data_IF_312612912970
#
_entry.id   IF_312612912970
#
_cell.length_a   1.000
_cell.length_b   1.000
_cell.length_c   1.000
_cell.angle_alpha   90.00
_cell.angle_beta   90.00
_cell.angle_gamma   90.00
#
_symmetry.space_group_name_H-M   'P 1'
#
loop_
_entity.id
_entity.type
_entity.pdbx_description
1 polymer ?
#
# COMPACT_ATOMS: atom_id res chain seq x y z
N UNK A 1 -53.24 6.55 2.89
CA UNK A 1 -53.69 7.06 1.17
C UNK A 1 -52.76 7.45 0.62
N UNK A 2 -52.65 7.37 -1.25
CA UNK A 2 -51.77 7.85 -2.23
C UNK A 2 -51.63 9.36 -2.15
N UNK A 3 -50.83 9.84 -2.28
CA UNK A 3 -50.36 10.67 -3.88
C UNK A 3 -49.00 10.56 -3.91
N UNK A 4 -48.32 10.09 -5.37
CA UNK A 4 -47.27 10.62 -5.82
C UNK A 4 -47.30 11.39 -6.29
N UNK A 5 -46.19 12.59 -6.77
CA UNK A 5 -45.90 13.35 -7.70
C UNK A 5 -44.07 12.93 -8.46
N UNK A 6 -44.31 12.45 -9.43
CA UNK A 6 -43.08 12.57 -10.17
C UNK A 6 -43.22 13.66 -10.82
N UNK A 7 -42.14 14.49 -11.28
CA UNK A 7 -41.75 15.56 -12.60
C UNK A 7 -40.34 15.52 -12.07
N UNK A 8 -39.43 14.86 -13.64
CA UNK A 8 -39.71 14.88 -15.09
C UNK A 8 -39.18 15.52 -15.66
N UNK A 9 -37.68 15.25 -16.23
CA UNK A 9 -37.01 15.26 -17.26
C UNK A 9 -36.79 17.34 -17.66
N UNK A 10 -35.19 17.40 -18.08
CA UNK A 10 -35.14 17.72 -19.49
C UNK A 10 -33.38 18.42 -19.61
N UNK A 11 -32.57 17.97 -20.57
CA UNK A 11 -31.80 19.06 -21.23
C UNK A 11 -30.54 19.57 -20.42
N UNK A 12 -29.09 18.90 -20.82
CA UNK A 12 -28.35 18.46 -22.17
C UNK A 12 -27.42 19.80 -21.99
N UNK A 13 -26.17 19.18 -22.33
CA UNK A 13 -24.93 19.76 -22.41
C UNK A 13 -24.06 18.79 -23.13
N UNK A 14 -23.88 18.72 -23.83
CA UNK A 14 -22.12 18.07 -24.84
C UNK A 14 -21.76 19.19 -25.07
N UNK A 15 -20.24 18.77 -23.90
CA UNK A 15 -19.13 19.58 -24.13
C UNK A 15 -17.75 18.01 -25.28
N UNK A 16 -17.97 18.23 -26.20
CA UNK A 16 -16.92 18.23 -26.80
C UNK A 16 -15.43 19.11 -26.89
N UNK A 17 -14.62 18.20 -26.15
CA UNK A 17 -13.24 19.12 -26.31
C UNK A 17 -12.51 18.26 -26.89
N UNK A 18 -12.56 18.31 -28.13
CA UNK A 18 -11.04 18.26 -29.28
C UNK A 18 -10.24 18.83 -28.71
N UNK A 19 -8.60 18.18 -28.51
CA UNK A 19 -7.19 18.83 -28.40
C UNK A 19 -6.41 18.28 -28.71
N UNK A 20 -6.06 18.15 -29.63
CA UNK A 20 -4.63 18.20 -30.56
C UNK A 20 -3.65 17.40 -30.24
N UNK A 21 -2.89 16.47 -30.75
CA UNK A 21 -2.03 15.53 -30.10
C UNK A 21 -1.03 16.19 -30.64
N UNK A 22 -0.16 16.58 -29.34
CA UNK A 22 1.66 17.11 -30.05
C UNK A 22 2.43 16.05 -29.65
N UNK A 23 2.69 15.29 -30.32
CA UNK A 23 4.08 14.70 -30.55
C UNK A 23 4.99 15.46 -29.95
N UNK A 24 5.81 15.24 -28.67
CA UNK A 24 7.21 15.18 -28.24
C UNK A 24 7.73 14.48 -28.02
N UNK A 25 8.73 13.77 -28.85
CA UNK A 25 9.95 12.69 -29.15
C UNK A 25 10.79 13.57 -28.15
N UNK A 26 10.93 12.89 -26.86
CA UNK A 26 12.33 13.56 -25.69
C UNK A 26 13.18 12.11 -26.31
N UNK A 27 14.21 11.83 -27.19
CA UNK A 27 15.43 11.45 -27.23
C UNK A 27 15.80 11.32 -26.25
N UNK A 28 16.09 10.35 -25.00
CA UNK A 28 17.17 10.12 -23.96
C UNK A 28 18.40 9.19 -24.14
N UNK A 29 19.46 10.06 -24.65
CA UNK A 29 20.57 9.31 -24.85
C UNK A 29 21.37 8.13 -23.97
N UNK A 30 21.66 7.01 -23.91
CA UNK A 30 21.77 6.20 -22.68
C UNK A 30 23.67 6.38 -22.85
N UNK A 31 24.08 6.64 -21.84
CA UNK A 31 25.81 6.46 -21.37
C UNK A 31 25.86 5.56 -20.71
N UNK A 32 26.41 4.37 -20.79
CA UNK A 32 26.30 3.40 -20.14
C UNK A 32 27.97 3.38 -20.08
N UNK A 33 29.13 3.65 -18.82
CA UNK A 33 30.27 3.55 -18.92
C UNK A 33 30.33 2.15 -17.59
N UNK A 34 31.02 1.67 -17.60
CA UNK A 34 30.76 0.42 -16.99
C UNK A 34 32.41 0.52 -16.57
N UNK A 35 32.88 0.89 -15.54
CA UNK A 35 34.06 0.20 -14.69
C UNK A 35 34.35 -0.24 -14.04
N UNK A 36 35.41 -1.37 -14.13
CA UNK A 36 35.69 -2.86 -13.30
C UNK A 36 36.75 -2.15 -12.60
N UNK A 37 36.75 -3.25 -10.96
CA UNK A 37 37.71 -3.40 -10.68
C UNK A 37 37.82 -5.07 -9.55
N UNK A 38 38.41 -5.08 -9.83
CA UNK A 38 38.56 -6.64 -8.05
C UNK A 38 40.28 -6.00 -7.70
N UNK A 39 39.85 -6.35 -6.31
CA UNK A 39 41.20 -6.56 -5.25
C UNK A 39 40.89 -6.86 -4.24
N UNK A 40 41.68 -8.37 -4.07
CA UNK A 40 41.53 -8.95 -2.63
C UNK A 40 42.18 -8.90 -1.85
N UNK A 41 41.87 -9.40 -0.50
CA UNK A 41 42.56 -9.96 0.74
C UNK A 41 43.27 -9.12 1.35
N UNK A 42 43.44 -9.31 2.68
CA UNK A 42 44.96 -8.83 3.53
C UNK A 42 44.50 -9.79 4.70
N UNK A 43 45.55 -10.40 4.88
CA UNK A 43 45.20 -11.78 6.18
C UNK A 43 45.33 -10.48 7.89
N UNK A 44 45.40 -11.14 9.07
CA UNK A 44 45.63 -12.59 10.20
C UNK A 44 45.66 -11.98 11.48
N UNK A 45 45.54 -12.64 12.28
CA UNK A 45 45.77 -13.03 13.62
C UNK A 45 45.47 -11.92 14.47
N UNK A 46 45.94 -12.02 15.67
CA UNK A 46 45.45 -12.84 17.17
C UNK A 46 45.90 -11.49 18.21
N UNK A 47 45.03 -11.53 19.14
CA UNK A 47 45.11 -11.21 20.91
C UNK A 47 44.40 -11.91 21.44
N UNK A 48 44.47 -12.97 22.07
CA UNK A 48 44.56 -13.26 23.87
C UNK A 48 43.97 -12.25 24.18
N UNK A 49 42.78 -13.04 24.68
CA UNK A 49 42.25 -13.05 25.90
C UNK A 49 42.91 -13.49 27.11
N UNK A 50 43.02 -12.52 28.17
CA UNK A 50 43.37 -13.18 29.72
C UNK A 50 41.62 -13.01 30.45
N UNK A 51 41.49 -13.89 30.83
CA UNK A 51 40.03 -13.82 31.24
C UNK A 51 40.35 -15.09 33.26
N UNK A 52 40.47 -14.18 33.83
CA UNK A 52 40.75 -14.68 35.41
C UNK A 52 39.58 -15.19 36.06
N UNK A 53 40.05 -16.56 36.57
CA UNK A 53 39.23 -17.21 37.19
C UNK A 53 39.08 -16.50 38.80
N UNK A 54 37.90 -17.01 39.58
CA UNK A 54 37.68 -17.43 41.05
C UNK A 54 35.98 -17.23 41.11
N UNK A 55 35.98 -18.13 42.22
CA UNK A 55 34.32 -18.70 42.55
C UNK A 55 33.33 -18.19 43.25
N UNK A 56 32.04 -18.54 43.64
CA UNK A 56 30.75 -17.86 44.00
C UNK A 56 30.88 -17.27 45.23
N UNK A 57 29.89 -16.64 45.76
CA UNK A 57 29.47 -15.95 46.66
C UNK A 57 27.95 -16.45 46.92
N UNK A 58 27.52 -16.63 48.07
CA UNK A 58 26.17 -17.45 48.45
C UNK A 58 25.21 -16.15 48.87
N UNK A 59 24.42 -15.95 48.87
CA UNK A 59 23.60 -14.93 50.14
C UNK A 59 22.30 -15.31 49.61
N UNK A 60 21.54 -15.98 50.60
CA UNK A 60 20.23 -15.93 50.66
C UNK A 60 19.16 -15.03 50.79
N UNK A 61 18.91 -14.01 50.31
CA UNK A 61 17.96 -12.77 51.25
C UNK A 61 16.16 -13.44 50.81
N UNK A 62 15.03 -13.40 51.05
CA UNK A 62 13.90 -13.26 50.97
C UNK A 62 13.07 -12.08 50.85
N UNK A 63 12.23 -12.42 49.93
CA UNK A 63 11.05 -11.20 50.38
C UNK A 63 10.32 -10.54 49.46
N UNK A 64 8.79 -10.49 49.26
CA UNK A 64 7.91 -10.18 48.91
C UNK A 64 7.28 -9.29 47.00
N UNK A 65 6.40 -10.00 47.42
CA UNK A 65 5.34 -10.26 46.12
C UNK A 65 5.01 -8.63 45.30
N UNK A 66 5.44 -9.07 44.31
CA UNK A 66 5.56 -7.88 43.21
C UNK A 66 4.28 -8.22 42.55
N UNK A 67 3.42 -7.34 42.88
CA UNK A 67 2.08 -7.07 41.59
C UNK A 67 2.86 -6.93 40.15
N UNK A 68 3.14 -7.88 39.61
CA UNK A 68 3.17 -7.28 38.08
C UNK A 68 2.46 -6.95 37.58
N UNK A 69 1.48 -5.79 38.12
CA UNK A 69 0.89 -4.90 36.92
C UNK A 69 1.80 -4.97 35.74
N UNK A 70 1.33 -6.01 34.98
CA UNK A 70 1.77 -5.91 33.34
C UNK A 70 1.02 -4.86 32.33
N UNK A 71 2.28 -3.92 32.39
CA UNK A 71 2.47 -3.05 31.99
C UNK A 71 2.34 -3.22 30.46
N UNK A 72 1.09 -3.55 30.05
CA UNK A 72 1.04 -4.18 28.73
C UNK A 72 1.49 -2.89 27.71
N UNK A 73 3.40 -3.22 27.32
CA UNK A 73 3.57 -2.80 26.32
C UNK A 73 2.77 -2.75 25.02
N UNK A 74 2.33 -2.03 24.95
CA UNK A 74 1.01 -2.27 23.69
C UNK A 74 2.18 -1.98 22.41
N UNK A 75 2.45 -3.00 21.59
CA UNK A 75 3.12 -3.72 20.81
C UNK A 75 2.87 -2.50 19.37
N UNK A 76 3.08 -1.85 18.93
CA UNK A 76 2.46 -0.94 17.92
C UNK A 76 2.62 -1.95 16.77
N UNK A 77 1.64 -2.29 16.32
CA UNK A 77 0.94 -3.18 15.44
C UNK A 77 2.10 -2.70 14.23
N UNK A 78 3.03 -3.54 13.78
CA UNK A 78 3.75 -2.74 12.11
C UNK A 78 2.95 -3.88 11.07
N UNK A 79 2.68 -3.14 10.08
CA UNK A 79 2.29 -3.65 8.99
C UNK A 79 3.60 -3.23 7.38
N UNK A 80 3.26 -4.42 7.69
CA UNK A 80 4.95 -4.91 6.02
C UNK A 80 4.09 -4.62 4.81
N UNK A 81 2.44 -4.11 4.99
CA UNK A 81 1.71 -3.79 3.33
C UNK A 81 1.95 -4.90 2.51
N UNK A 82 1.38 -6.43 2.51
CA UNK A 82 1.67 -7.48 2.07
C UNK A 82 -0.22 -7.78 1.27
N UNK A 83 -1.03 -7.32 1.93
CA UNK A 83 -1.93 -6.85 1.31
C UNK A 83 -2.88 -6.14 1.86
N UNK A 84 -4.00 -5.75 0.93
CA UNK A 84 -4.99 -4.75 1.12
C UNK A 84 -6.38 -5.40 0.92
N UNK A 85 -7.54 -5.33 1.28
CA UNK A 85 -8.32 -6.52 1.72
C UNK A 85 -8.19 -7.87 0.99
N UNK A 86 -7.61 -8.18 1.47
CA UNK A 86 -6.64 -9.93 1.06
C UNK A 86 -6.07 -9.91 0.09
N UNK A 87 -5.76 -9.10 -0.53
CA UNK A 87 -5.05 -9.15 -2.31
C UNK A 87 -4.02 -8.21 -2.21
N UNK A 88 -3.04 -9.51 -2.84
CA UNK A 88 -1.44 -9.17 -2.95
C UNK A 88 -1.23 -8.79 -4.71
N UNK A 89 0.00 -7.86 -4.75
CA UNK A 89 0.48 -7.06 -5.71
C UNK A 89 0.95 -8.63 -6.60
N UNK A 90 0.78 -10.05 -5.83
CA UNK A 90 1.34 -11.00 -6.56
C UNK A 90 0.13 -11.85 -7.38
N UNK A 91 -1.22 -11.73 -6.83
CA UNK A 91 -2.12 -12.20 -7.59
C UNK A 91 -2.78 -12.01 -8.84
N UNK A 92 -2.94 -13.21 -9.35
CA UNK A 92 -3.35 -13.42 -10.51
C UNK A 92 -4.94 -13.24 -10.76
N UNK A 93 -5.47 -13.07 -11.95
CA UNK A 93 -7.34 -12.86 -12.01
C UNK A 93 -8.20 -14.16 -11.38
N UNK A 94 -7.55 -15.15 -11.04
CA UNK A 94 -7.97 -16.65 -11.20
C UNK A 94 -8.04 -16.84 -9.36
N UNK A 95 -6.91 -16.09 -8.82
CA UNK A 95 -6.28 -15.86 -7.22
C UNK A 95 -7.40 -14.99 -6.71
N UNK A 96 -7.73 -13.53 -7.26
CA UNK A 96 -8.55 -12.97 -6.95
C UNK A 96 -9.88 -13.04 -6.92
N UNK A 97 -10.49 -13.86 -8.05
CA UNK A 97 -12.03 -14.61 -7.66
C UNK A 97 -12.15 -15.61 -7.20
N UNK A 98 -11.12 -16.59 -6.45
CA UNK A 98 -10.93 -16.97 -5.90
C UNK A 98 -11.08 -16.95 -4.29
N UNK A 99 -10.52 -15.49 -3.60
CA UNK A 99 -10.88 -15.14 -2.62
C UNK A 99 -11.48 -14.14 -2.14
N UNK A 100 -12.06 -13.72 -3.41
CA UNK A 100 -13.23 -12.78 -3.01
C UNK A 100 -14.41 -12.83 -3.94
N UNK A 101 -14.44 -13.96 -4.56
CA UNK A 101 -15.90 -14.31 -5.06
C UNK A 101 -15.47 -13.81 -6.81
N UNK A 102 -16.87 -13.81 -7.60
CA UNK A 102 -16.92 -13.36 -8.54
C UNK A 102 -16.83 -11.75 -8.67
N UNK A 103 -16.49 -10.68 -9.43
CA UNK A 103 -16.83 -9.16 -9.64
C UNK A 103 -18.24 -9.03 -10.25
N UNK A 104 -18.15 -7.98 -10.18
CA UNK A 104 -19.91 -7.46 -10.41
C UNK A 104 -19.49 -7.45 -11.55
N UNK A 105 -18.53 -6.63 -12.33
CA UNK A 105 -17.95 -6.54 -13.70
C UNK A 105 -16.57 -6.57 -13.96
N UNK A 106 -16.88 -7.41 -15.49
CA UNK A 106 -14.84 -7.14 -16.03
C UNK A 106 -15.09 -6.16 -16.60
N UNK A 107 -14.11 -5.12 -17.07
CA UNK A 107 -13.94 -4.02 -18.24
C UNK A 107 -12.59 -4.77 -18.74
N UNK A 108 -12.36 -4.50 -19.90
CA UNK A 108 -11.68 -4.62 -20.52
C UNK A 108 -11.10 -4.11 -21.74
N UNK A 109 -10.05 -3.08 -22.29
CA UNK A 109 -9.95 -2.56 -22.98
C UNK A 109 -9.21 -2.85 -24.53
N UNK A 110 -10.23 -2.29 -25.76
CA UNK A 110 -9.94 -3.46 -26.59
C UNK A 110 -8.72 -3.39 -27.46
N UNK A 111 -7.55 -2.31 -27.22
CA UNK A 111 -6.76 -1.56 -27.18
C UNK A 111 -5.71 -1.94 -26.87
N UNK A 112 -5.90 -2.10 -25.08
CA UNK A 112 -5.05 -2.52 -24.47
C UNK A 112 -5.17 -3.85 -23.55
N UNK A 113 -5.26 -4.97 -24.28
CA UNK A 113 -6.11 -6.36 -24.27
C UNK A 113 -5.18 -6.86 -22.73
N UNK A 114 -4.07 -6.28 -22.12
CA UNK A 114 -3.37 -6.86 -20.94
C UNK A 114 -3.85 -6.25 -19.75
N UNK A 115 -4.66 -5.18 -20.28
CA UNK A 115 -4.96 -4.46 -19.14
C UNK A 115 -6.82 -5.03 -18.78
N UNK A 116 -7.31 -5.27 -17.34
CA UNK A 116 -8.39 -6.05 -17.19
C UNK A 116 -8.74 -5.25 -15.61
N UNK A 117 -10.05 -4.86 -15.53
CA UNK A 117 -10.47 -4.35 -14.56
C UNK A 117 -11.65 -5.25 -13.71
N UNK A 118 -11.37 -5.49 -12.61
CA UNK A 118 -12.47 -6.60 -11.95
C UNK A 118 -13.24 -5.47 -10.94
N UNK A 119 -14.38 -5.28 -11.24
CA UNK A 119 -15.06 -4.07 -10.34
C UNK A 119 -15.87 -4.82 -9.20
N UNK A 120 -15.65 -4.72 -8.00
CA UNK A 120 -16.27 -5.57 -6.77
C UNK A 120 -16.71 -4.41 -6.03
N UNK A 121 -17.57 -4.23 -4.57
CA UNK A 121 -18.10 -3.41 -4.47
C UNK A 121 -17.22 -2.50 -3.22
N UNK A 122 -17.28 -1.40 -4.22
CA UNK A 122 -16.07 0.16 -3.02
C UNK A 122 -14.92 -0.77 -3.61
N UNK A 123 -14.15 -1.09 -4.26
CA UNK A 123 -12.95 -1.53 -4.93
C UNK A 123 -12.71 -2.07 -6.25
N UNK A 124 -11.81 -1.76 -7.12
CA UNK A 124 -11.75 -2.08 -8.02
C UNK A 124 -9.77 -2.71 -7.98
N UNK A 125 -10.12 -3.84 -8.84
CA UNK A 125 -8.75 -4.40 -8.82
C UNK A 125 -8.65 -4.67 -10.22
N UNK A 126 -7.20 -4.16 -10.64
CA UNK A 126 -6.65 -3.76 -12.25
C UNK A 126 -5.74 -4.35 -12.39
N UNK A 127 -5.41 -5.12 -13.88
CA UNK A 127 -3.98 -5.90 -14.08
C UNK A 127 -3.45 -5.49 -15.27
N UNK A 128 -2.33 -5.89 -14.88
CA UNK A 128 -1.62 -5.88 -16.04
C UNK A 128 -0.75 -7.25 -16.32
N UNK A 129 -0.83 -7.61 -17.57
CA UNK A 129 0.43 -9.11 -17.63
C UNK A 129 -0.40 -9.66 -17.00
N UNK A 130 -1.50 -10.05 -16.55
CA UNK A 130 -1.80 -11.26 -15.90
C UNK A 130 -1.92 -10.96 -14.40
N UNK A 131 -0.94 -10.06 -13.62
CA UNK A 131 -1.04 -9.74 -12.50
C UNK A 131 -1.71 -8.81 -12.32
N UNK A 132 -2.03 -8.76 -10.33
CA UNK A 132 -2.73 -7.10 -10.12
C UNK A 132 -1.27 -6.37 -10.32
N UNK A 133 -2.21 -4.76 -11.16
CA UNK A 133 -1.48 -4.03 -11.13
C UNK A 133 -1.52 -2.90 -10.00
N UNK A 134 -2.42 -2.72 -9.82
CA UNK A 134 -2.75 -1.80 -8.55
C UNK A 134 -4.22 -2.09 -8.28
N UNK A 135 -4.41 -2.20 -6.89
CA UNK A 135 -6.04 -2.12 -6.17
C UNK A 135 -6.34 -0.76 -5.90
N UNK A 136 -7.73 0.03 -6.43
CA UNK A 136 -7.99 0.93 -5.89
C UNK A 136 -9.34 0.74 -4.77
N UNK A 137 -9.40 1.38 -4.18
CA UNK A 137 -10.49 1.49 -2.72
C UNK A 137 -11.45 2.80 -3.38
N UNK A 138 -12.66 2.36 -3.25
CA UNK A 138 -13.03 3.93 -4.09
C UNK A 138 -13.74 4.79 -2.71
N UNK A 139 -14.00 6.07 -3.38
CA UNK A 139 -14.41 7.18 -2.40
C UNK A 139 -16.01 6.47 -1.37
N UNK A 140 -15.73 6.62 -0.35
CA UNK A 140 -16.87 6.28 0.46
C UNK A 140 -16.99 4.99 0.63
N UNK A 141 -15.78 4.23 1.07
CA UNK A 141 -15.21 3.14 1.72
C UNK A 141 -15.53 3.42 2.88
N UNK A 142 -16.42 2.65 3.98
CA UNK A 142 -16.21 2.82 5.57
C UNK A 142 -14.56 2.37 5.67
N UNK A 143 -14.02 1.35 5.03
CA UNK A 143 -12.87 0.63 5.90
C UNK A 143 -12.04 -0.12 4.91
N UNK A 144 -11.17 -0.44 5.20
CA UNK A 144 -9.91 -1.18 4.58
C UNK A 144 -9.25 -1.88 5.39
N UNK A 145 -8.98 -3.77 5.07
CA UNK A 145 -8.13 -4.45 5.41
C UNK A 145 -6.41 -3.97 4.84
N UNK A 146 -5.68 -3.96 5.73
CA UNK A 146 -3.90 -3.90 5.73
C UNK A 146 -3.36 -4.89 6.66
N UNK A 147 -3.19 -5.83 5.82
CA UNK A 147 -2.31 -7.40 6.61
C UNK A 147 -3.41 -7.97 6.94
N UNK A 148 -4.41 -7.72 6.93
CA UNK A 148 -5.86 -8.47 8.09
C UNK A 148 -6.33 -7.68 9.21
N UNK A 149 -5.77 -6.42 8.84
CA UNK A 149 -6.68 -6.02 10.16
C UNK A 149 -7.11 -4.81 9.33
N UNK A 150 -8.69 -5.09 9.80
CA UNK A 150 -9.58 -3.66 9.85
C UNK A 150 -9.22 -2.04 10.30
N UNK A 151 -9.21 -1.26 9.08
CA UNK A 151 -8.58 0.08 9.43
C UNK A 151 -10.06 0.54 8.78
N UNK A 152 -10.37 2.00 9.91
CA UNK A 152 -11.34 2.68 8.80
C UNK A 152 -10.83 3.59 8.00
N UNK A 153 -11.24 3.88 6.80
CA UNK A 153 -10.71 4.14 5.27
C UNK A 153 -10.80 5.93 5.59
N UNK A 154 -10.24 6.37 6.36
CA UNK A 154 -9.56 7.75 6.79
C UNK A 154 -7.94 8.30 7.48
N UNK A 155 -7.96 9.38 6.59
CA UNK A 155 -6.62 9.95 6.45
C UNK A 155 -6.09 9.77 7.62
N UNK A 156 -6.34 10.16 9.08
CA UNK A 156 -6.16 9.88 10.36
C UNK A 156 -5.73 8.66 10.64
N UNK A 157 -6.72 7.72 10.78
CA UNK A 157 -6.65 6.34 10.64
C UNK A 157 -5.63 5.40 10.08
N UNK A 158 -5.39 5.48 9.04
CA UNK A 158 -4.38 5.10 8.07
C UNK A 158 -2.66 5.56 8.90
N UNK A 159 -3.01 6.98 9.28
CA UNK A 159 -1.59 7.27 9.94
C UNK A 159 -1.28 6.75 11.01
N UNK A 160 -2.57 6.57 11.89
CA UNK A 160 -2.31 5.75 13.16
C UNK A 160 -2.10 4.51 12.98
N UNK A 161 -2.28 3.79 11.96
CA UNK A 161 -1.61 2.68 11.64
C UNK A 161 -0.56 2.62 10.91
N UNK A 162 -0.39 3.31 10.21
CA UNK A 162 1.29 3.42 9.13
C UNK A 162 2.06 3.81 9.64
N UNK A 163 2.39 4.98 10.38
CA UNK A 163 2.85 6.06 10.94
C UNK A 163 2.67 7.11 10.02
N UNK A 164 4.19 8.13 10.13
CA UNK A 164 4.33 9.18 8.67
C UNK A 164 4.15 8.41 7.78
N UNK A 165 3.90 9.35 6.84
CA UNK A 165 3.62 9.26 5.34
C UNK A 165 5.32 9.64 4.49
N UNK A 166 5.33 8.41 3.87
CA UNK A 166 6.81 8.67 3.61
C UNK A 166 6.82 9.38 2.44
N UNK A 167 6.19 9.78 1.44
CA UNK A 167 5.51 11.13 0.95
C UNK A 167 4.23 11.84 0.63
N UNK A 168 4.89 13.34 0.74
CA UNK A 168 3.31 14.30 0.19
C UNK A 168 3.72 14.29 -1.20
N UNK A 169 2.59 14.14 -1.67
CA UNK A 169 2.61 14.73 -3.10
C UNK A 169 1.42 15.90 -3.14
N UNK A 170 0.74 16.41 -4.35
CA UNK A 170 0.05 17.61 -5.10
C UNK A 170 -1.18 16.78 -4.53
N UNK A 171 -1.94 15.91 -4.93
CA UNK A 171 -2.72 15.08 -4.55
C UNK A 171 -2.92 14.74 -3.74
N UNK A 172 -2.30 13.82 -2.61
CA UNK A 172 -2.36 12.71 -1.86
C UNK A 172 -0.77 12.76 -0.53
N UNK A 173 -0.93 11.99 -0.37
CA UNK A 173 0.10 11.24 0.76
C UNK A 173 0.26 9.47 0.44
N UNK A 174 1.58 9.08 0.98
CA UNK A 174 1.56 7.87 0.40
C UNK A 174 2.43 7.14 1.30
N UNK A 175 2.82 6.10 1.51
CA UNK A 175 2.87 5.03 2.97
C UNK A 175 3.97 3.76 2.13
N UNK A 176 5.37 3.76 2.37
CA UNK A 176 5.96 2.41 1.17
C UNK A 176 6.67 1.80 2.53
N UNK A 177 5.94 0.46 1.91
CA UNK A 177 6.70 -0.75 3.27
C UNK A 177 7.19 -1.63 1.57
N UNK A 178 8.43 -1.79 1.79
CA UNK A 178 8.85 -2.84 0.73
C UNK A 178 8.61 -2.73 -0.83
N UNK A 179 8.27 -3.52 -1.54
CA UNK A 179 8.03 -3.81 -2.67
C UNK A 179 6.29 -2.33 -3.06
N UNK A 180 5.77 -1.95 -2.45
CA UNK A 180 3.69 -1.69 -2.10
C UNK A 180 4.29 0.05 -1.71
N UNK A 181 3.36 0.19 -1.99
CA UNK A 181 2.52 1.75 -1.82
C UNK A 181 1.49 2.12 -1.73
N UNK A 182 1.03 2.44 -0.69
CA UNK A 182 -0.28 2.50 -0.37
C UNK A 182 -0.70 4.30 -0.31
N UNK A 183 -1.17 4.89 -1.28
CA UNK A 183 -1.67 6.55 -2.07
C UNK A 183 -2.63 7.17 -1.50
N UNK A 184 -3.07 7.61 -0.78
CA UNK A 184 -4.02 8.11 0.03
C UNK A 184 -4.68 9.47 -1.22
N UNK A 185 -5.25 9.05 -1.91
CA UNK A 185 -5.41 10.81 -2.56
C UNK A 185 -6.70 11.51 -2.15
N UNK A 186 -6.29 12.70 -2.24
CA UNK A 186 -7.05 13.78 -1.39
C UNK A 186 -7.49 15.02 -1.71
N UNK A 187 -8.60 15.05 -2.50
CA UNK A 187 -8.99 16.56 -2.93
C UNK A 187 -8.40 17.63 -2.28
N UNK A 188 -7.78 18.62 -2.65
CA UNK A 188 -6.96 19.68 -2.03
C UNK A 188 -7.79 20.43 -1.68
N UNK A 189 -9.45 20.58 -2.09
CA UNK A 189 -10.19 21.94 -1.63
C UNK A 189 -10.81 21.77 -0.39
N UNK A 190 -11.06 20.60 -0.06
CA UNK A 190 -11.80 19.74 0.72
C UNK A 190 -11.44 18.90 1.97
N UNK A 191 -10.00 18.67 1.84
CA UNK A 191 -9.42 17.75 2.19
C UNK A 191 -9.82 16.42 2.38
N UNK A 192 -10.64 15.88 1.70
CA UNK A 192 -11.11 14.74 1.77
C UNK A 192 -10.61 13.98 1.50
N UNK A 193 -10.61 12.35 1.36
CA UNK A 193 -10.69 10.95 1.16
C UNK A 193 -10.96 11.18 -0.01
N UNK A 194 -10.32 11.03 -1.38
CA UNK A 194 -11.32 10.60 -2.47
C UNK A 194 -11.08 8.95 -2.74
N UNK A 195 -9.84 8.72 -3.17
CA UNK A 195 -9.77 7.20 -3.08
C UNK A 195 -8.20 7.03 -2.14
N UNK A 196 -7.87 5.41 -2.24
CA UNK A 196 -6.98 4.48 -1.87
C UNK A 196 -6.08 3.89 -2.61
N UNK A 197 -4.96 4.09 -3.32
CA UNK A 197 -4.81 2.93 -4.39
C UNK A 197 -3.23 2.46 -3.59
N UNK A 198 -3.33 0.66 -3.97
CA UNK A 198 -2.07 0.34 -3.64
C UNK A 198 -1.17 -0.45 -4.66
N UNK A 199 -0.22 -0.43 -4.82
CA UNK A 199 0.71 -0.87 -6.24
C UNK A 199 1.91 -0.85 -5.32
N UNK A 200 2.62 -1.64 -6.89
CA UNK A 200 4.55 -1.39 -6.41
C UNK A 200 4.81 0.05 -6.64
N UNK A 201 6.21 0.28 -5.82
CA UNK A 201 6.73 1.44 -5.67
C UNK A 201 7.44 1.79 -6.50
N UNK A 202 8.19 0.87 -7.94
CA UNK A 202 8.80 0.99 -8.98
C UNK A 202 8.45 1.43 -10.14
N UNK A 203 6.69 1.59 -9.74
CA UNK A 203 5.51 2.28 -10.82
C UNK A 203 5.57 3.45 -10.66
N UNK A 204 5.78 4.00 -9.73
CA UNK A 204 6.05 6.18 -9.53
C UNK A 204 6.43 6.69 -10.37
#
# INVERSE_FOLDING_TARGET
MRNMMIIGCLIGSIFAFNSDYGKVTNTYSLSTSASKVMSEASAKAADEMVSASMPPSTVTEVTYASNDASAANEATQSFALQTVNGITLYDDPSSVTKKLGEPKRISEDPHLKELKIYEYPNMNVVFSDGMVNFVEITEGSKSLLIDGVEIPATIEAVKEALGEPDYFTEDGIAFERNEAVLKLFVDTDTQKLTSIHYFYSFTM
#
